data_IF_393519566723
#
_entry.id   IF_393519566723
#
_cell.length_a   1.000
_cell.length_b   1.000
_cell.length_c   1.000
_cell.angle_alpha   90.00
_cell.angle_beta   90.00
_cell.angle_gamma   90.00
#
_symmetry.space_group_name_H-M   'P 1'
#
loop_
_entity.id
_entity.type
_entity.pdbx_description
1 polymer ?
#
# COMPACT_ATOMS: atom_id res chain seq x y z
N UNK A 1 10.07 34.08 41.88
CA UNK A 1 8.27 34.29 42.00
C UNK A 1 8.25 33.40 40.64
N UNK A 2 7.24 32.33 40.30
CA UNK A 2 6.58 32.01 38.97
C UNK A 2 5.26 33.00 38.39
N UNK A 3 6.01 32.95 37.15
CA UNK A 3 4.95 33.92 36.64
C UNK A 3 3.66 33.76 35.94
N UNK A 4 2.37 33.43 36.90
CA UNK A 4 1.16 33.26 36.56
C UNK A 4 0.86 34.06 35.58
N UNK A 5 0.68 32.93 34.10
CA UNK A 5 -0.08 33.52 32.92
C UNK A 5 -1.83 33.94 33.41
N UNK A 6 -1.97 34.77 32.93
CA UNK A 6 -3.55 35.64 32.71
C UNK A 6 -4.27 35.05 31.83
N UNK A 7 -4.26 33.67 31.25
CA UNK A 7 -4.95 33.07 30.48
C UNK A 7 -4.50 31.87 29.95
N UNK A 8 -5.85 30.57 29.66
CA UNK A 8 -6.02 29.92 29.39
C UNK A 8 -5.09 29.10 28.81
N UNK A 9 -3.95 28.52 29.66
CA UNK A 9 -2.60 27.56 28.95
C UNK A 9 -3.16 26.88 27.65
N UNK A 10 -2.80 27.56 26.35
CA UNK A 10 -3.36 27.21 24.97
C UNK A 10 -3.08 25.15 25.00
N UNK A 11 -1.64 25.21 25.77
CA UNK A 11 -1.29 23.39 25.44
C UNK A 11 -3.11 22.71 26.31
N UNK A 12 -3.29 23.25 27.29
CA UNK A 12 -4.50 22.79 28.11
C UNK A 12 -5.68 22.74 27.33
N UNK A 13 -5.75 24.00 26.57
CA UNK A 13 -7.12 24.07 25.59
C UNK A 13 -6.89 23.28 24.74
N UNK A 14 -6.05 22.87 24.28
CA UNK A 14 -6.04 21.99 23.14
C UNK A 14 -6.23 20.73 23.18
N UNK A 15 -5.47 20.49 24.18
CA UNK A 15 -5.74 19.18 25.31
C UNK A 15 -7.45 18.91 25.49
N UNK A 16 -8.27 19.80 26.06
CA UNK A 16 -9.62 20.01 26.48
C UNK A 16 -10.14 19.51 25.20
N UNK A 17 -9.51 20.74 24.01
CA UNK A 17 -9.88 20.28 22.93
C UNK A 17 -10.58 18.93 22.08
N UNK A 18 -9.12 18.15 21.84
CA UNK A 18 -9.13 16.89 21.41
C UNK A 18 -9.87 15.72 22.52
N UNK A 19 -9.91 15.76 23.33
CA UNK A 19 -10.42 15.42 24.75
C UNK A 19 -12.27 15.41 24.89
N UNK A 20 -12.83 16.49 24.17
CA UNK A 20 -14.16 16.96 23.76
C UNK A 20 -14.48 15.98 22.64
N UNK A 21 -13.60 16.50 21.24
CA UNK A 21 -13.75 15.65 19.86
C UNK A 21 -13.95 14.26 20.04
N UNK A 22 -12.91 13.19 20.99
CA UNK A 22 -12.78 12.11 21.54
C UNK A 22 -14.23 11.83 21.80
N UNK A 23 -15.04 12.44 22.71
CA UNK A 23 -15.69 11.96 23.52
C UNK A 23 -17.26 12.38 22.85
N UNK A 24 -17.14 13.69 22.13
CA UNK A 24 -18.15 13.82 20.95
C UNK A 24 -18.31 12.52 19.66
N UNK A 25 -17.24 12.38 19.36
CA UNK A 25 -16.82 10.91 18.57
C UNK A 25 -17.74 9.68 18.64
N UNK A 26 -17.19 9.64 20.21
CA UNK A 26 -17.56 8.40 20.44
C UNK A 26 -19.24 8.35 21.00
N UNK A 27 -19.87 9.25 21.37
CA UNK A 27 -21.02 9.63 21.52
C UNK A 27 -22.26 9.41 20.21
N UNK A 28 -21.48 10.14 19.53
CA UNK A 28 -21.97 10.07 17.68
C UNK A 28 -21.90 8.80 17.49
N UNK A 29 -20.53 8.05 17.56
CA UNK A 29 -20.82 5.98 17.17
C UNK A 29 -22.06 5.82 18.40
N UNK A 30 -21.82 6.02 19.19
CA UNK A 30 -22.91 5.36 20.05
C UNK A 30 -24.22 5.64 19.13
N UNK A 31 -24.68 6.73 19.69
CA UNK A 31 -25.65 7.16 19.06
C UNK A 31 -26.12 6.86 17.52
N UNK A 32 -25.34 6.66 16.43
CA UNK A 32 -25.21 5.91 15.05
C UNK A 32 -25.76 4.80 15.63
N UNK A 33 -24.86 3.90 16.36
CA UNK A 33 -25.16 2.80 16.58
C UNK A 33 -26.44 2.17 17.11
N UNK A 34 -26.91 2.97 17.90
CA UNK A 34 -28.11 2.80 18.74
C UNK A 34 -29.26 3.52 17.02
N UNK A 35 -29.15 4.18 16.43
CA UNK A 35 -30.14 4.43 15.26
C UNK A 35 -29.96 3.58 14.26
N UNK A 36 -28.83 3.02 14.11
CA UNK A 36 -28.69 1.60 12.56
C UNK A 36 -29.00 0.50 13.91
N UNK A 37 -29.25 -0.33 15.26
CA UNK A 37 -30.14 -0.58 16.13
C UNK A 37 -31.60 -0.39 15.73
N UNK A 38 -31.99 0.80 15.84
CA UNK A 38 -33.54 0.93 16.02
C UNK A 38 -34.01 0.66 14.52
N UNK A 39 -32.97 0.90 13.56
CA UNK A 39 -33.41 1.20 12.06
C UNK A 39 -33.37 -0.33 11.40
N UNK A 40 -32.95 -0.99 11.99
CA UNK A 40 -32.19 -2.95 11.69
C UNK A 40 -33.69 -3.60 11.25
N UNK A 41 -33.57 -3.76 10.26
CA UNK A 41 -34.82 -4.69 9.69
C UNK A 41 -34.63 -6.25 9.75
N UNK A 42 -35.43 -6.64 10.56
CA UNK A 42 -35.55 -8.25 11.41
C UNK A 42 -36.44 -9.05 10.32
N UNK A 43 -37.30 -8.63 9.32
CA UNK A 43 -37.93 -9.51 8.43
C UNK A 43 -36.85 -10.73 7.89
N UNK A 44 -37.54 -11.55 8.56
CA UNK A 44 -36.76 -13.13 7.87
C UNK A 44 -36.84 -13.07 6.12
N UNK A 45 -37.85 -12.53 5.29
CA UNK A 45 -38.34 -12.72 4.30
C UNK A 45 -37.60 -12.01 3.11
N UNK A 46 -37.17 -10.76 4.23
CA UNK A 46 -36.10 -9.55 3.13
C UNK A 46 -35.03 -10.10 3.85
N UNK A 47 -34.60 -10.66 4.39
CA UNK A 47 -33.18 -11.06 4.92
C UNK A 47 -32.52 -12.26 3.86
N UNK A 48 -33.73 -13.41 3.79
CA UNK A 48 -33.54 -14.09 3.08
C UNK A 48 -33.85 -13.84 1.52
N UNK A 49 -33.71 -12.87 1.14
CA UNK A 49 -34.09 -12.01 -0.54
C UNK A 49 -32.58 -11.75 -0.22
N UNK A 50 -31.97 -10.91 0.21
CA UNK A 50 -30.73 -10.10 0.50
C UNK A 50 -29.35 -11.34 0.26
N UNK A 51 -29.71 -12.64 1.25
CA UNK A 51 -28.28 -13.16 1.47
C UNK A 51 -28.36 -14.05 -0.28
N UNK A 52 -29.73 -13.93 -0.70
CA UNK A 52 -29.74 -14.74 -2.53
C UNK A 52 -29.27 -14.07 -3.37
N UNK A 53 -29.34 -12.28 -3.57
CA UNK A 53 -28.96 -11.54 -3.82
C UNK A 53 -27.27 -11.76 -3.87
N UNK A 54 -26.64 -11.33 -2.67
CA UNK A 54 -25.66 -11.55 -2.03
C UNK A 54 -25.22 -12.38 -2.69
N UNK A 55 -24.85 -13.97 -2.40
CA UNK A 55 -24.34 -15.05 -2.90
C UNK A 55 -24.42 -15.29 -4.77
N UNK A 56 -25.74 -15.21 -4.88
CA UNK A 56 -25.46 -14.62 -6.44
C UNK A 56 -24.40 -13.68 -7.26
N UNK A 57 -24.42 -12.23 -6.33
CA UNK A 57 -22.77 -11.48 -6.52
C UNK A 57 -21.93 -11.87 -6.60
N UNK A 58 -21.82 -12.75 -5.01
CA UNK A 58 -20.42 -12.90 -4.83
C UNK A 58 -20.28 -14.55 -5.90
N UNK A 59 -20.90 -15.21 -6.27
CA UNK A 59 -20.91 -16.42 -7.11
C UNK A 59 -20.20 -15.93 -8.59
N UNK A 60 -21.19 -14.61 -8.68
CA UNK A 60 -20.62 -14.09 -10.31
C UNK A 60 -19.24 -13.17 -10.46
N UNK A 61 -19.38 -12.56 -9.31
CA UNK A 61 -17.49 -11.62 -9.02
C UNK A 61 -16.61 -13.38 -8.75
N UNK A 62 -16.54 -14.25 -8.30
CA UNK A 62 -15.48 -15.38 -8.09
C UNK A 62 -15.62 -16.14 -9.24
N UNK A 63 -16.35 -15.95 -10.35
CA UNK A 63 -16.35 -16.45 -11.39
C UNK A 63 -15.76 -15.43 -12.71
N UNK A 64 -16.07 -14.24 -11.83
CA UNK A 64 -15.29 -13.42 -13.13
C UNK A 64 -13.41 -13.27 -12.62
N UNK A 65 -13.42 -13.47 -11.22
CA UNK A 65 -12.12 -13.68 -10.85
C UNK A 65 -11.31 -14.88 -11.18
N UNK A 66 -11.79 -15.63 -11.27
CA UNK A 66 -11.38 -17.19 -11.53
C UNK A 66 -11.11 -17.18 -13.07
N UNK A 67 -12.08 -16.33 -13.84
CA UNK A 67 -12.11 -16.40 -15.63
C UNK A 67 -10.70 -15.28 -15.58
N UNK A 68 -10.68 -14.37 -14.78
CA UNK A 68 -9.29 -13.28 -14.92
C UNK A 68 -7.88 -14.19 -15.00
N UNK A 69 -7.73 -14.66 -13.78
CA UNK A 69 -6.86 -15.69 -13.19
C UNK A 69 -6.38 -16.20 -14.14
N UNK A 70 -7.15 -17.51 -15.04
CA UNK A 70 -6.76 -18.40 -16.16
C UNK A 70 -6.70 -17.42 -17.41
N UNK A 71 -7.07 -15.86 -17.04
CA UNK A 71 -6.41 -15.33 -18.67
C UNK A 71 -5.33 -14.61 -18.74
N UNK A 72 -4.96 -14.23 -17.02
CA UNK A 72 -3.53 -13.83 -16.89
C UNK A 72 -2.91 -14.78 -16.93
N UNK A 73 -2.96 -16.44 -16.34
CA UNK A 73 -1.81 -17.27 -16.87
C UNK A 73 -1.71 -17.89 -17.85
N UNK A 74 -2.82 -17.33 -19.05
CA UNK A 74 -2.99 -17.59 -20.41
C UNK A 74 -1.68 -16.67 -20.91
N UNK A 75 -2.25 -15.18 -20.71
CA UNK A 75 -1.18 -14.31 -21.52
C UNK A 75 0.24 -14.53 -21.04
N UNK A 76 0.57 -15.11 -19.72
CA UNK A 76 1.94 -15.21 -19.24
C UNK A 76 2.32 -16.33 -20.38
N UNK A 77 1.79 -17.32 -20.16
CA UNK A 77 2.31 -18.65 -21.32
C UNK A 77 2.49 -18.12 -22.94
N UNK A 78 2.11 -16.81 -22.77
CA UNK A 78 1.39 -16.60 -24.35
C UNK A 78 3.10 -15.63 -24.94
N UNK A 79 3.55 -14.92 -23.68
CA UNK A 79 4.24 -13.81 -23.30
C UNK A 79 5.62 -15.17 -23.62
N UNK A 80 6.34 -16.17 -23.07
CA UNK A 80 7.03 -16.67 -22.81
C UNK A 80 7.31 -17.75 -24.33
N UNK A 81 5.86 -17.49 -25.17
CA UNK A 81 6.40 -18.40 -26.04
C UNK A 81 7.11 -17.09 -27.29
N UNK A 82 8.11 -17.35 -27.41
CA UNK A 82 8.77 -16.71 -28.61
C UNK A 82 8.57 -17.41 -29.95
N UNK A 83 8.41 -16.71 -30.58
CA UNK A 83 8.03 -17.11 -32.56
C UNK A 83 8.76 -17.90 -33.04
N UNK A 84 8.86 -19.01 -32.90
CA UNK A 84 9.77 -19.64 -33.94
C UNK A 84 10.36 -19.36 -34.98
N UNK A 85 11.42 -19.16 -35.31
CA UNK A 85 11.89 -18.28 -36.69
C UNK A 85 10.91 -19.30 -37.85
N UNK A 86 10.83 -18.20 -39.00
CA UNK A 86 10.33 -18.87 -40.43
C UNK A 86 11.32 -20.28 -40.60
N UNK A 87 10.38 -21.05 -41.36
CA UNK A 87 11.17 -22.26 -41.85
C UNK A 87 11.83 -21.71 -43.18
N UNK A 88 13.50 -21.73 -42.42
CA UNK A 88 14.38 -21.61 -43.72
C UNK A 88 14.49 -22.71 -44.24
N UNK A 89 14.32 -22.67 -45.68
CA UNK A 89 14.41 -24.46 -46.45
C UNK A 89 15.59 -25.04 -45.90
N UNK A 90 15.61 -26.24 -45.24
CA UNK A 90 16.80 -27.02 -44.54
C UNK A 90 16.96 -27.95 -45.78
N UNK A 91 17.91 -27.99 -46.02
CA UNK A 91 18.68 -29.02 -47.20
C UNK A 91 18.87 -30.39 -46.54
N UNK A 92 18.39 -31.84 -47.07
CA UNK A 92 18.10 -33.05 -46.44
C UNK A 92 19.51 -33.60 -45.82
N UNK A 93 20.49 -33.16 -45.89
CA UNK A 93 21.52 -33.20 -45.17
C UNK A 93 21.65 -32.46 -43.99
N UNK A 94 21.24 -31.48 -43.67
CA UNK A 94 21.10 -30.62 -42.36
C UNK A 94 19.72 -31.50 -41.72
N UNK A 95 18.37 -32.17 -42.30
CA UNK A 95 17.61 -32.37 -41.80
C UNK A 95 18.40 -33.56 -41.05
N UNK A 96 18.98 -34.57 -41.56
CA UNK A 96 19.44 -35.58 -40.94
C UNK A 96 20.56 -35.42 -39.80
N UNK A 97 21.52 -34.23 -39.88
CA UNK A 97 22.04 -33.94 -39.27
C UNK A 97 21.39 -33.12 -37.88
N UNK A 98 20.32 -32.73 -38.13
CA UNK A 98 19.09 -32.41 -37.13
C UNK A 98 18.82 -33.26 -36.31
N UNK A 99 18.20 -33.97 -37.01
CA UNK A 99 17.94 -35.62 -36.34
C UNK A 99 18.74 -36.63 -35.87
N UNK A 100 19.94 -36.31 -35.89
CA UNK A 100 21.11 -36.82 -35.38
C UNK A 100 21.37 -36.25 -33.92
N UNK A 101 21.31 -35.43 -33.92
CA UNK A 101 21.90 -34.30 -32.62
C UNK A 101 20.28 -34.50 -31.75
N UNK A 102 19.83 -34.42 -31.98
CA UNK A 102 18.03 -34.81 -31.36
C UNK A 102 17.90 -35.60 -30.96
N UNK A 103 18.52 -37.05 -31.70
CA UNK A 103 18.50 -38.26 -30.60
C UNK A 103 19.48 -38.62 -29.77
N UNK A 104 20.53 -37.85 -29.83
CA UNK A 104 21.76 -37.59 -29.07
C UNK A 104 21.49 -37.13 -27.59
N UNK A 105 20.73 -35.61 -27.89
CA UNK A 105 20.56 -34.98 -26.81
C UNK A 105 19.09 -35.36 -26.57
N UNK A 106 18.33 -36.50 -26.50
CA UNK A 106 17.48 -37.04 -26.08
C UNK A 106 17.69 -38.41 -25.30
N UNK A 107 19.04 -38.97 -25.79
CA UNK A 107 19.80 -40.12 -24.92
C UNK A 107 20.59 -39.44 -23.92
N UNK A 108 21.01 -38.40 -23.70
CA UNK A 108 21.64 -37.58 -22.58
C UNK A 108 20.35 -36.87 -21.63
N UNK A 109 19.24 -36.40 -22.32
CA UNK A 109 17.84 -36.58 -21.75
C UNK A 109 17.12 -37.85 -20.92
N UNK A 110 17.82 -39.15 -20.42
CA UNK A 110 17.24 -40.04 -20.15
C UNK A 110 16.58 -39.51 -19.00
N UNK A 111 15.46 -39.50 -18.49
CA UNK A 111 14.69 -38.22 -17.76
C UNK A 111 15.01 -39.50 -16.19
N UNK A 112 15.25 -39.18 -15.27
CA UNK A 112 15.86 -39.38 -13.93
C UNK A 112 14.35 -39.81 -13.67
N UNK A 113 14.29 -41.12 -13.59
CA UNK A 113 12.99 -41.91 -12.56
C UNK A 113 12.67 -41.20 -11.20
N UNK A 114 11.43 -41.66 -10.95
CA UNK A 114 11.02 -40.50 -9.62
C UNK A 114 11.46 -40.71 -8.64
N UNK A 115 12.77 -41.68 -8.29
CA UNK A 115 13.33 -41.90 -6.92
C UNK A 115 15.04 -41.15 -7.04
N UNK A 116 14.90 -40.44 -8.03
CA UNK A 116 15.97 -39.68 -8.28
C UNK A 116 15.78 -38.10 -7.88
N UNK A 117 14.44 -37.86 -8.35
CA UNK A 117 13.72 -37.06 -8.54
C UNK A 117 13.42 -35.84 -6.72
N UNK A 118 14.37 -34.92 -6.40
CA UNK A 118 13.69 -35.12 -5.06
C UNK A 118 12.40 -34.26 -4.72
N UNK A 119 11.77 -35.04 -4.04
CA UNK A 119 10.03 -34.43 -3.67
C UNK A 119 10.30 -32.79 -3.83
N UNK A 120 9.37 -32.41 -5.07
CA UNK A 120 9.27 -30.88 -4.87
C UNK A 120 8.36 -30.53 -3.96
N UNK A 121 8.91 -29.55 -3.12
CA UNK A 121 8.04 -29.11 -2.11
C UNK A 121 6.90 -27.68 -1.97
N UNK A 122 5.69 -28.54 -1.63
CA UNK A 122 4.60 -27.46 -1.94
C UNK A 122 4.97 -26.37 -1.67
N UNK A 123 4.53 -25.47 -3.29
CA UNK A 123 5.09 -23.50 -2.69
C UNK A 123 3.52 -23.34 -2.16
N UNK A 124 2.68 -23.59 -1.73
CA UNK A 124 1.73 -23.26 -0.73
C UNK A 124 1.67 -23.63 0.47
N UNK A 125 2.64 -23.78 0.82
CA UNK A 125 3.35 -24.45 2.37
C UNK A 125 4.41 -24.19 2.77
N UNK A 126 4.90 -22.98 2.05
CA UNK A 126 6.04 -22.66 2.37
C UNK A 126 6.51 -22.28 3.66
N UNK A 127 7.57 -22.56 4.63
CA UNK A 127 8.05 -22.71 6.06
C UNK A 127 7.41 -20.99 5.99
N UNK A 128 7.65 -20.34 5.35
CA UNK A 128 8.00 -18.87 5.03
C UNK A 128 6.64 -17.88 5.58
N UNK A 129 5.44 -19.01 5.40
CA UNK A 129 3.95 -18.17 5.44
C UNK A 129 3.63 -18.48 7.07
N UNK A 130 4.33 -19.75 7.42
CA UNK A 130 3.90 -19.55 9.08
C UNK A 130 4.72 -19.19 10.14
N UNK A 131 3.80 -18.65 10.99
CA UNK A 131 4.28 -17.91 11.81
C UNK A 131 3.91 -18.23 13.55
N UNK A 132 5.17 -19.15 13.83
CA UNK A 132 4.97 -19.78 14.89
C UNK A 132 5.56 -18.55 15.97
N UNK A 133 4.38 -18.64 16.72
CA UNK A 133 4.26 -18.07 17.64
C UNK A 133 3.95 -18.65 18.66
N UNK A 134 4.85 -19.25 19.41
CA UNK A 134 4.82 -20.37 20.83
C UNK A 134 4.44 -19.01 22.39
N UNK A 135 3.00 -18.39 22.34
CA UNK A 135 3.32 -17.64 23.76
C UNK A 135 2.14 -16.84 23.18
N UNK A 136 2.14 -15.94 24.34
CA UNK A 136 0.44 -15.27 23.97
C UNK A 136 1.42 -13.62 23.26
N UNK A 137 2.16 -13.19 23.80
CA UNK A 137 3.09 -12.16 23.91
C UNK A 137 3.88 -12.02 22.69
N UNK A 138 4.43 -13.29 21.52
CA UNK A 138 4.57 -13.73 20.36
C UNK A 138 3.65 -13.40 19.23
N UNK A 139 2.34 -13.98 19.58
CA UNK A 139 1.36 -13.93 18.92
C UNK A 139 0.71 -12.31 18.53
N UNK A 140 0.96 -11.60 19.78
CA UNK A 140 0.85 -10.15 19.90
C UNK A 140 1.77 -9.47 19.15
N UNK A 141 2.71 -9.93 18.76
CA UNK A 141 3.81 -9.11 18.16
C UNK A 141 3.46 -9.80 16.91
N UNK A 142 3.68 -10.88 16.39
CA UNK A 142 3.17 -11.48 15.13
C UNK A 142 2.12 -10.72 14.70
N UNK A 143 1.48 -10.23 15.33
CA UNK A 143 0.04 -10.32 14.38
C UNK A 143 -0.09 -8.17 14.39
N UNK A 144 0.64 -8.02 15.33
CA UNK A 144 0.77 -6.27 15.31
C UNK A 144 1.43 -6.01 13.77
N UNK A 145 0.54 -5.66 13.04
CA UNK A 145 1.46 -4.69 11.99
C UNK A 145 1.98 -3.61 12.58
N UNK A 146 3.43 -3.78 12.18
CA UNK A 146 4.11 -2.33 12.33
C UNK A 146 3.20 -1.22 11.44
N UNK A 147 2.69 -0.35 12.47
CA UNK A 147 1.94 0.92 12.33
C UNK A 147 3.41 1.71 12.39
N UNK A 148 4.16 1.24 12.30
CA UNK A 148 5.79 1.89 11.93
C UNK A 148 5.78 3.10 11.13
N UNK A 149 5.32 3.63 11.08
CA UNK A 149 5.73 5.29 9.80
C UNK A 149 4.68 6.05 9.18
N UNK A 150 3.55 5.61 9.82
CA UNK A 150 2.44 6.99 10.22
C UNK A 150 2.71 8.05 10.64
N UNK A 151 3.37 9.08 9.66
CA UNK A 151 4.10 10.31 10.23
C UNK A 151 3.26 11.10 11.36
N UNK A 152 3.96 10.63 12.56
CA UNK A 152 3.17 11.48 13.80
C UNK A 152 3.51 12.59 14.02
N UNK A 153 4.57 13.68 13.05
CA UNK A 153 5.10 15.11 13.58
C UNK A 153 4.81 15.75 12.19
N UNK A 154 3.19 16.20 11.47
CA UNK A 154 3.54 17.30 10.31
C UNK A 154 4.00 18.49 10.95
N UNK A 155 4.01 18.54 12.04
CA UNK A 155 4.79 19.69 12.53
C UNK A 155 6.28 19.79 12.20
N UNK A 156 7.22 18.95 12.47
CA UNK A 156 8.67 18.54 12.66
C UNK A 156 9.21 18.53 11.05
N UNK A 157 7.93 18.02 10.15
CA UNK A 157 8.14 17.99 8.77
C UNK A 157 8.09 19.65 8.42
N UNK A 158 7.08 20.19 8.60
CA UNK A 158 6.96 21.93 8.45
C UNK A 158 8.02 22.74 8.84
N UNK A 159 8.93 22.10 10.11
CA UNK A 159 10.01 23.14 10.39
C UNK A 159 11.61 23.13 9.43
N UNK A 160 11.29 21.53 9.20
CA UNK A 160 12.69 20.57 8.41
C UNK A 160 12.48 21.38 6.65
N UNK A 161 11.26 21.17 6.43
CA UNK A 161 10.96 21.59 5.03
C UNK A 161 10.80 23.07 4.79
N UNK A 162 10.54 24.26 5.80
CA UNK A 162 10.69 25.84 6.10
C UNK A 162 12.33 25.71 5.72
N UNK A 163 13.00 25.32 6.70
CA UNK A 163 14.23 25.41 6.68
C UNK A 163 15.00 25.47 5.50
N UNK A 164 14.78 24.12 4.71
CA UNK A 164 15.09 23.29 3.25
C UNK A 164 14.98 24.70 2.55
N UNK A 165 14.00 24.80 2.74
CA UNK A 165 12.95 26.01 1.51
C UNK A 165 13.72 27.37 1.83
N UNK A 166 13.58 27.88 2.94
CA UNK A 166 14.67 29.00 3.50
C UNK A 166 16.01 29.15 2.58
N UNK A 167 16.85 28.19 2.88
CA UNK A 167 17.80 28.51 2.20
C UNK A 167 18.27 28.42 0.64
N UNK A 168 17.07 27.76 0.27
CA UNK A 168 17.11 27.69 -1.40
C UNK A 168 16.75 29.40 -1.86
N UNK A 169 15.55 29.88 -1.22
CA UNK A 169 14.85 30.87 -1.53
C UNK A 169 15.46 32.83 -0.88
N UNK A 170 16.03 32.29 0.19
CA UNK A 170 16.72 33.53 0.51
C UNK A 170 17.80 34.21 -0.56
N UNK A 171 19.06 33.60 -0.71
CA UNK A 171 19.45 34.25 -2.23
C UNK A 171 18.70 34.89 -3.12
N UNK A 172 17.98 34.42 -3.41
CA UNK A 172 17.11 34.42 -4.44
C UNK A 172 16.58 35.72 -3.90
N UNK A 173 15.40 35.78 -3.17
CA UNK A 173 15.13 37.28 -2.63
C UNK A 173 15.60 38.14 -2.21
N UNK A 174 17.31 38.15 -1.82
CA UNK A 174 18.33 38.99 -1.65
C UNK A 174 18.57 39.90 -3.27
N UNK A 175 18.92 38.97 -3.95
CA UNK A 175 19.30 39.29 -5.48
C UNK A 175 17.66 40.40 -5.98
N UNK A 176 16.98 39.59 -5.57
CA UNK A 176 15.46 40.70 -6.48
C UNK A 176 15.10 41.82 -5.70
N UNK A 177 15.40 42.00 -4.34
CA UNK A 177 14.76 43.14 -3.42
C UNK A 177 16.79 43.02 -3.06
N UNK A 178 17.58 44.35 -3.30
CA UNK A 178 18.96 44.53 -2.34
C UNK A 178 18.15 45.51 -1.51
N UNK A 179 17.25 46.32 -1.30
CA UNK A 179 16.91 47.39 -0.57
C UNK A 179 16.37 47.46 0.48
N UNK A 180 15.57 45.51 0.96
CA UNK A 180 15.30 45.13 1.89
C UNK A 180 15.95 44.54 3.08
N UNK A 181 15.34 45.06 3.93
CA UNK A 181 16.21 44.53 5.13
C UNK A 181 15.79 43.37 5.73
N UNK A 182 16.68 42.39 5.95
CA UNK A 182 16.06 40.61 6.40
C UNK A 182 14.90 40.10 7.04
N UNK A 183 14.77 41.03 7.94
CA UNK A 183 13.42 41.26 8.60
C UNK A 183 11.94 41.10 7.63
N UNK A 184 12.17 41.48 6.85
CA UNK A 184 10.93 42.14 5.28
C UNK A 184 11.19 41.01 4.48
N UNK A 185 12.21 40.32 4.11
CA UNK A 185 12.88 39.26 3.08
C UNK A 185 12.01 37.83 3.86
N UNK A 186 12.69 37.75 5.14
CA UNK A 186 12.13 36.86 6.41
C UNK A 186 10.24 36.90 5.85
N UNK A 187 9.82 38.00 5.97
CA UNK A 187 8.27 38.37 6.41
C UNK A 187 7.70 37.69 4.64
N UNK A 188 8.42 38.04 3.76
CA UNK A 188 7.61 37.82 2.40
C UNK A 188 8.24 36.26 2.07
N UNK A 189 8.94 35.55 2.51
CA UNK A 189 9.44 34.54 2.73
C UNK A 189 8.16 33.51 2.99
N UNK A 190 7.92 33.75 4.65
CA UNK A 190 6.92 33.21 5.03
C UNK A 190 5.81 33.21 4.35
N UNK A 191 5.49 34.46 3.32
CA UNK A 191 3.79 34.37 2.58
C UNK A 191 4.08 33.46 1.76
N UNK A 192 5.21 33.76 0.96
CA UNK A 192 5.42 32.66 -0.17
C UNK A 192 5.50 31.33 0.53
N UNK A 193 5.61 30.84 1.50
CA UNK A 193 5.93 29.59 2.18
C UNK A 193 4.52 28.83 2.46
N UNK A 194 3.74 29.82 3.07
CA UNK A 194 2.34 29.14 3.38
C UNK A 194 1.16 29.01 2.23
N UNK A 195 1.97 29.56 0.88
CA UNK A 195 1.06 29.03 -0.09
C UNK A 195 1.88 28.21 -1.29
N UNK A 196 3.00 27.51 -0.47
CA UNK A 196 4.22 26.92 -1.56
C UNK A 196 3.60 25.50 -1.39
N UNK A 197 3.65 24.78 -2.44
CA UNK A 197 3.19 23.04 -2.58
C UNK A 197 4.22 22.30 -2.34
N UNK A 198 5.65 22.65 -1.38
CA UNK A 198 6.57 22.31 -0.74
C UNK A 198 5.90 22.42 0.86
N UNK A 199 5.01 23.13 1.20
CA UNK A 199 4.55 22.94 2.83
C UNK A 199 4.05 22.10 3.14
N UNK A 200 4.09 20.85 3.61
CA UNK A 200 3.19 19.84 3.78
C UNK A 200 1.78 19.57 4.47
N UNK A 201 1.18 21.17 5.06
CA UNK A 201 -0.04 21.24 5.87
C UNK A 201 -0.70 21.72 4.40
N UNK A 202 -0.15 22.24 3.03
CA UNK A 202 -1.07 22.27 1.77
C UNK A 202 -1.28 21.17 1.56
N UNK A 203 -0.46 19.90 1.68
CA UNK A 203 -0.41 18.37 0.95
C UNK A 203 -1.60 17.73 1.35
N UNK A 204 -2.15 18.04 2.83
CA UNK A 204 -3.08 17.37 3.72
C UNK A 204 -4.30 17.50 3.70
N UNK A 205 -4.34 18.65 2.58
CA UNK A 205 -6.12 18.47 1.90
C UNK A 205 -5.98 18.03 0.54
#
# INVERSE_FOLDING_TARGET
MPKKFQGENSKSAVARARKAEAAAQEKQKKDKALEDAFWADDDKHVQRKQARKEEREKKRLAELERKAEIRALAENELKDITPKATPQKITAFQLQQNRENMMKENEEEAVPTHLEVPLVENLNRTMEDQVQASGIDAAITALSVEDAQQDRHPEKRVAAAFKAYETRRLPQLKKENPSLRLSQLQKMLRKEWQKSPENPINKLR
#
